data_IF_602861293761
#
_entry.id   IF_602861293761
#
_cell.length_a   1.000
_cell.length_b   1.000
_cell.length_c   1.000
_cell.angle_alpha   90.00
_cell.angle_beta   90.00
_cell.angle_gamma   90.00
#
_symmetry.space_group_name_H-M   'P 1'
#
loop_
_entity.id
_entity.type
_entity.pdbx_description
1 polymer ?
#
# COMPACT_ATOMS: atom_id res chain seq x y z
N UNK A 1 42.98 19.71 79.51
CA UNK A 1 42.79 18.56 78.41
C UNK A 1 41.40 18.38 78.32
N UNK A 2 40.64 18.62 77.57
CA UNK A 2 40.40 18.57 75.71
C UNK A 2 40.84 17.30 75.37
N UNK A 3 39.98 16.33 74.61
CA UNK A 3 39.41 15.33 73.58
C UNK A 3 38.11 14.85 73.66
N UNK A 4 37.20 15.66 73.02
CA UNK A 4 37.17 15.61 71.63
C UNK A 4 36.91 14.73 70.59
N UNK A 5 35.60 14.51 69.97
CA UNK A 5 35.37 14.01 69.01
C UNK A 5 34.52 12.50 69.01
N UNK A 6 33.42 12.15 67.94
CA UNK A 6 32.85 12.81 66.82
C UNK A 6 31.53 12.27 66.58
N UNK A 7 30.67 12.72 66.48
CA UNK A 7 28.87 12.54 65.98
C UNK A 7 29.04 11.78 64.50
N UNK A 8 28.67 10.46 64.60
CA UNK A 8 28.80 10.08 63.17
C UNK A 8 27.76 9.92 62.68
N UNK A 9 27.11 11.10 62.10
CA UNK A 9 25.50 11.05 61.48
C UNK A 9 25.43 10.37 59.77
N UNK A 10 25.53 9.01 60.24
CA UNK A 10 24.72 8.24 58.93
C UNK A 10 23.70 8.40 57.91
N UNK A 11 23.71 9.37 56.97
CA UNK A 11 23.07 10.13 56.15
C UNK A 11 23.01 9.30 54.58
N UNK A 12 21.83 7.63 55.01
CA UNK A 12 21.98 7.16 54.04
C UNK A 12 21.30 8.13 53.12
N UNK A 13 21.82 8.57 51.70
CA UNK A 13 21.72 8.93 50.74
C UNK A 13 21.00 7.83 49.72
N UNK A 14 19.44 7.88 49.72
CA UNK A 14 19.05 6.60 48.29
C UNK A 14 19.40 7.13 46.98
N UNK A 15 20.21 6.47 46.09
CA UNK A 15 20.78 6.59 45.48
C UNK A 15 19.66 6.46 44.13
N UNK A 16 18.88 7.28 43.68
CA UNK A 16 17.74 7.01 42.85
C UNK A 16 18.48 7.02 41.60
N UNK A 17 18.70 6.15 41.33
CA UNK A 17 19.04 5.96 39.38
C UNK A 17 17.94 6.14 38.69
N UNK A 18 18.37 7.39 38.08
CA UNK A 18 16.98 8.08 36.76
C UNK A 18 17.55 7.28 36.22
N UNK A 19 16.58 5.92 36.03
CA UNK A 19 16.40 5.16 34.75
C UNK A 19 15.94 6.20 33.23
N UNK A 20 16.98 6.95 33.07
CA UNK A 20 16.63 7.65 31.09
C UNK A 20 16.02 6.15 30.65
N UNK A 21 14.29 6.27 30.43
CA UNK A 21 14.06 5.76 29.44
C UNK A 21 14.15 6.43 28.18
N UNK A 22 15.40 6.10 27.49
CA UNK A 22 15.78 5.67 26.09
C UNK A 22 14.37 5.47 25.50
N UNK A 23 13.77 5.48 24.63
CA UNK A 23 12.52 4.68 23.61
C UNK A 23 13.59 4.44 22.79
N UNK A 24 14.45 4.04 23.07
CA UNK A 24 15.10 3.16 22.17
C UNK A 24 13.90 2.15 21.46
N UNK A 25 13.43 2.80 20.27
CA UNK A 25 11.90 2.02 19.62
C UNK A 25 13.75 1.38 18.68
N UNK A 26 12.87 -0.26 18.51
CA UNK A 26 14.24 -1.00 17.77
C UNK A 26 14.10 -0.46 16.40
N UNK A 27 15.22 -0.12 15.40
CA UNK A 27 15.17 0.29 14.20
C UNK A 27 14.48 -0.44 13.50
N UNK A 28 13.35 -1.05 13.21
CA UNK A 28 12.71 -1.72 12.24
C UNK A 28 13.24 -1.76 11.27
N UNK A 29 13.51 -2.62 10.51
CA UNK A 29 14.62 -2.55 8.99
C UNK A 29 13.54 -2.86 8.56
N UNK A 30 13.42 -1.70 7.92
CA UNK A 30 12.35 -1.19 6.69
C UNK A 30 12.59 -2.18 5.34
N UNK A 31 11.65 -3.15 5.14
CA UNK A 31 12.28 -3.70 3.98
C UNK A 31 10.81 -2.90 2.73
N UNK A 32 11.79 -2.56 1.50
CA UNK A 32 11.40 -2.14 0.67
C UNK A 32 10.54 -3.08 -0.37
N UNK A 33 9.66 -2.25 -0.74
CA UNK A 33 8.41 -3.36 -2.16
C UNK A 33 9.62 -3.44 -3.40
N UNK A 34 9.90 -4.94 -3.97
CA UNK A 34 10.52 -5.03 -4.92
C UNK A 34 10.11 -4.94 -6.23
N UNK A 35 10.27 -4.55 -7.65
CA UNK A 35 9.85 -5.05 -8.49
C UNK A 35 10.30 -6.79 -9.50
N UNK A 36 9.80 -6.77 -10.18
CA UNK A 36 10.54 -8.43 -11.09
C UNK A 36 11.27 -8.40 -11.06
N UNK A 37 12.32 -7.05 -11.53
CA UNK A 37 13.36 -6.88 -11.68
C UNK A 37 14.40 -6.79 -10.44
N UNK A 38 13.37 -6.88 -9.32
CA UNK A 38 14.50 -6.98 -7.95
C UNK A 38 14.91 -5.65 -7.27
N UNK A 39 14.39 -4.86 -8.62
CA UNK A 39 14.83 -3.32 -8.06
C UNK A 39 13.72 -2.43 -6.67
N UNK A 40 13.97 -1.92 -5.74
CA UNK A 40 13.26 -0.98 -4.79
C UNK A 40 11.95 -0.21 -5.31
N UNK A 41 11.02 -0.08 -5.05
CA UNK A 41 9.76 0.59 -5.65
C UNK A 41 10.30 1.95 -5.57
N UNK A 42 9.76 3.13 -6.55
CA UNK A 42 10.04 4.47 -5.91
C UNK A 42 9.08 5.43 -6.44
N UNK A 43 8.64 6.49 -5.36
CA UNK A 43 7.83 7.23 -5.22
C UNK A 43 7.34 7.83 -6.87
N UNK A 44 7.98 8.03 -7.43
CA UNK A 44 7.74 9.04 -8.64
C UNK A 44 7.95 7.81 -10.29
N UNK A 45 8.39 6.22 -9.83
CA UNK A 45 8.06 5.86 -11.29
C UNK A 45 6.93 4.73 -11.08
N UNK A 46 6.64 4.79 -12.16
CA UNK A 46 5.55 4.32 -12.63
C UNK A 46 5.64 2.44 -12.62
N UNK A 47 4.73 1.63 -12.10
CA UNK A 47 4.40 0.37 -11.96
C UNK A 47 3.07 -0.79 -12.68
N UNK A 48 2.90 -1.05 -13.48
CA UNK A 48 2.17 -2.31 -13.59
C UNK A 48 1.76 -3.02 -12.15
N UNK A 49 0.73 -3.08 -11.84
CA UNK A 49 -0.02 -4.28 -10.65
C UNK A 49 -0.40 -5.51 -11.18
N UNK A 50 0.56 -6.52 -11.49
CA UNK A 50 0.75 -7.46 -12.24
C UNK A 50 0.43 -9.02 -11.69
N UNK A 51 -0.79 -10.08 -11.89
CA UNK A 51 -1.01 -11.00 -11.90
C UNK A 51 0.33 -11.99 -11.58
N UNK A 52 0.78 -12.17 -10.34
CA UNK A 52 1.72 -13.44 -10.16
C UNK A 52 1.78 -14.57 -10.53
N UNK A 53 0.72 -15.25 -10.77
CA UNK A 53 0.42 -16.52 -11.71
C UNK A 53 0.58 -16.23 -13.12
N UNK A 54 1.21 -16.93 -14.07
CA UNK A 54 1.50 -16.77 -15.32
C UNK A 54 0.06 -17.44 -16.01
N UNK A 55 -0.07 -17.34 -17.14
CA UNK A 55 -0.87 -17.96 -17.66
C UNK A 55 -2.23 -17.21 -17.42
N UNK A 56 -3.32 -18.40 -16.70
CA UNK A 56 -4.58 -18.41 -16.36
C UNK A 56 -4.75 -17.51 -14.85
N UNK A 57 -3.97 -16.88 -14.84
CA UNK A 57 -3.79 -16.10 -13.70
C UNK A 57 -4.53 -14.70 -14.05
N UNK A 58 -4.47 -14.79 -15.20
CA UNK A 58 -4.76 -13.36 -15.58
C UNK A 58 -3.71 -12.45 -16.00
N UNK A 59 -4.17 -11.13 -16.20
CA UNK A 59 -2.81 -9.74 -16.77
C UNK A 59 -3.17 -9.02 -15.29
N UNK A 60 -2.98 -7.32 -15.89
CA UNK A 60 -2.44 -6.54 -14.99
C UNK A 60 -4.28 -6.01 -14.74
N UNK A 61 -3.82 -5.07 -13.53
CA UNK A 61 -4.94 -4.05 -12.93
C UNK A 61 -5.03 -2.90 -14.30
N UNK A 62 -6.32 -2.70 -14.48
CA UNK A 62 -7.06 -1.35 -14.89
C UNK A 62 -8.31 -0.96 -14.61
N UNK A 63 -9.27 0.11 -14.99
CA UNK A 63 -10.22 0.31 -15.05
C UNK A 63 -11.56 -0.21 -16.57
N UNK A 64 -12.63 -0.30 -15.59
CA UNK A 64 -13.43 -0.70 -16.55
C UNK A 64 -14.72 0.28 -15.82
N UNK A 65 -16.10 0.65 -17.03
CA UNK A 65 -17.14 0.79 -16.71
C UNK A 65 -17.93 -0.34 -16.48
N UNK A 66 -18.35 -0.70 -15.14
CA UNK A 66 -18.98 -2.00 -14.55
C UNK A 66 -20.58 -1.33 -14.46
N UNK A 67 -21.55 -1.51 -14.73
CA UNK A 67 -23.18 -0.95 -15.06
C UNK A 67 -23.12 0.29 -15.87
N UNK A 68 -24.60 0.50 -15.78
CA UNK A 68 -24.59 1.93 -16.87
C UNK A 68 -24.16 3.23 -16.91
N UNK A 69 -23.25 3.23 -16.64
CA UNK A 69 -22.36 4.17 -17.15
C UNK A 69 -22.29 5.11 -18.76
N UNK A 70 -22.90 6.31 -18.54
CA UNK A 70 -22.62 7.03 -19.84
C UNK A 70 -21.61 7.05 -20.65
N UNK A 71 -21.62 6.34 -22.24
CA UNK A 71 -20.71 6.33 -23.14
C UNK A 71 -19.48 7.00 -22.96
N UNK A 72 -19.66 8.04 -22.44
CA UNK A 72 -18.78 9.33 -22.03
C UNK A 72 -18.24 9.49 -20.78
N UNK A 73 -18.50 8.71 -19.65
CA UNK A 73 -18.14 8.50 -18.78
C UNK A 73 -16.94 7.99 -18.08
N UNK A 74 -15.95 8.63 -17.12
CA UNK A 74 -14.42 7.71 -16.65
C UNK A 74 -14.86 6.24 -16.12
N UNK A 75 -14.33 5.54 -16.36
CA UNK A 75 -14.39 4.59 -15.76
C UNK A 75 -13.87 4.59 -14.14
N UNK A 76 -14.36 3.98 -13.42
CA UNK A 76 -14.11 3.82 -12.05
C UNK A 76 -13.54 2.85 -11.41
N UNK A 77 -14.30 1.46 -11.86
CA UNK A 77 -14.18 0.71 -11.02
C UNK A 77 -12.70 -0.39 -11.14
N UNK A 78 -12.11 -0.78 -10.38
CA UNK A 78 -11.14 -1.14 -10.40
C UNK A 78 -10.79 -2.87 -10.60
N UNK A 79 -10.36 -3.39 -11.60
CA UNK A 79 -10.58 -4.79 -12.03
C UNK A 79 -9.34 -5.60 -12.97
N UNK A 80 -9.14 -6.69 -12.89
CA UNK A 80 -7.85 -7.19 -13.26
C UNK A 80 -8.72 -8.17 -14.70
N UNK A 81 -7.48 -8.19 -15.51
CA UNK A 81 -7.84 -7.98 -16.81
C UNK A 81 -7.30 -10.08 -16.72
N UNK A 82 -8.20 -10.33 -17.69
CA UNK A 82 -8.45 -11.46 -17.85
C UNK A 82 -7.10 -11.93 -18.45
N UNK A 83 -6.60 -11.29 -19.63
CA UNK A 83 -6.11 -11.97 -20.36
C UNK A 83 -4.22 -11.19 -19.51
N UNK A 84 -3.81 -12.29 -19.64
CA UNK A 84 -1.78 -12.04 -19.51
C UNK A 84 -1.07 -11.46 -20.36
N UNK A 85 -1.77 -11.28 -21.57
CA UNK A 85 -1.03 -10.24 -22.09
C UNK A 85 -1.45 -8.69 -22.32
N UNK A 86 -2.70 -8.51 -21.48
CA UNK A 86 -2.90 -7.16 -20.96
C UNK A 86 -2.31 -6.79 -19.72
N UNK A 87 -1.04 -6.17 -19.67
CA UNK A 87 -0.45 -5.06 -18.81
C UNK A 87 -1.51 -4.57 -17.64
N UNK A 88 -2.50 -4.13 -18.25
CA UNK A 88 -3.28 -3.14 -17.40
C UNK A 88 -2.50 -1.50 -17.88
N UNK A 89 -3.27 -0.56 -16.75
CA UNK A 89 -2.98 0.64 -16.76
C UNK A 89 -1.96 0.83 -15.73
N UNK A 90 -0.62 1.53 -15.80
CA UNK A 90 0.51 1.83 -14.92
C UNK A 90 -0.11 2.46 -13.41
N UNK A 91 0.42 2.31 -12.37
CA UNK A 91 -0.02 3.16 -11.28
C UNK A 91 1.42 3.79 -10.69
N UNK A 92 1.23 5.36 -9.85
CA UNK A 92 1.88 5.44 -8.80
C UNK A 92 1.81 4.87 -7.48
N UNK A 93 2.80 4.96 -6.56
CA UNK A 93 2.28 4.94 -4.79
C UNK A 93 3.05 5.50 -4.70
N UNK A 94 2.21 6.59 -3.90
CA UNK A 94 2.07 7.85 -2.95
C UNK A 94 2.51 7.68 -1.35
N UNK A 95 4.06 7.16 -0.59
CA UNK A 95 3.85 7.20 0.66
C UNK A 95 2.69 7.90 1.86
N UNK A 96 2.71 7.75 2.91
CA UNK A 96 2.09 8.42 3.88
C UNK A 96 2.93 9.13 4.40
N UNK A 97 3.75 8.79 4.62
CA UNK A 97 4.77 9.12 5.30
C UNK A 97 5.52 10.08 3.63
N UNK A 98 5.72 10.89 3.42
CA UNK A 98 6.60 11.64 2.42
C UNK A 98 8.65 11.87 2.55
N UNK A 99 9.02 11.31 3.43
CA UNK A 99 10.41 11.18 3.76
C UNK A 99 11.10 9.87 3.25
N UNK A 100 10.21 8.76 2.68
CA UNK A 100 10.74 7.29 2.26
C UNK A 100 10.77 8.05 0.19
N UNK A 101 11.97 7.68 0.12
CA UNK A 101 12.22 7.48 -1.55
C UNK A 101 11.74 6.51 -2.47
N UNK A 102 11.46 5.32 -1.42
CA UNK A 102 11.12 3.89 -1.47
C UNK A 102 10.03 3.53 -1.56
N UNK A 103 8.89 2.58 -1.68
CA UNK A 103 7.91 2.34 -1.54
C UNK A 103 8.23 0.83 -0.28
N UNK A 104 7.48 1.07 0.91
CA UNK A 104 8.10 0.41 2.04
C UNK A 104 7.04 -0.48 2.36
N UNK A 105 7.54 -2.19 2.32
CA UNK A 105 6.15 -3.01 3.24
C UNK A 105 5.38 -2.47 4.27
N UNK A 106 4.62 -3.21 4.08
CA UNK A 106 3.32 -2.41 5.11
C UNK A 106 3.16 -0.88 5.50
N UNK A 107 4.09 -0.12 4.89
CA UNK A 107 3.56 1.10 5.08
C UNK A 107 2.44 1.76 4.35
N UNK A 108 1.61 2.49 4.50
CA UNK A 108 0.40 2.90 4.18
C UNK A 108 0.74 4.10 3.30
N UNK A 109 -0.16 3.53 1.72
CA UNK A 109 0.44 4.24 0.92
C UNK A 109 -1.29 4.58 0.10
N UNK A 110 -0.97 5.31 -0.86
CA UNK A 110 -1.95 5.86 -2.01
C UNK A 110 -1.96 5.07 -3.23
N UNK A 111 -2.27 4.00 -4.05
CA UNK A 111 -2.34 3.69 -5.44
C UNK A 111 -3.14 5.18 -6.27
N UNK A 112 -2.45 5.38 -7.22
CA UNK A 112 -3.15 6.04 -8.07
C UNK A 112 -2.85 5.64 -9.22
N UNK A 113 -4.00 5.35 -10.56
CA UNK A 113 -3.82 5.33 -11.72
C UNK A 113 -2.65 6.54 -12.63
N UNK A 114 -1.78 6.28 -13.71
CA UNK A 114 -1.14 7.01 -14.83
C UNK A 114 -2.10 7.36 -15.62
N UNK A 115 -2.33 8.72 -16.40
CA UNK A 115 -2.89 8.87 -17.52
C UNK A 115 -2.65 9.41 -18.43
N UNK A 116 -1.83 9.71 -20.05
CA UNK A 116 -1.09 10.62 -20.88
C UNK A 116 -2.47 11.55 -20.94
N UNK A 117 -3.65 11.24 -21.02
CA UNK A 117 -4.65 12.55 -20.63
C UNK A 117 -5.25 12.86 -19.49
N UNK A 118 -5.20 14.24 -19.63
CA UNK A 118 -6.50 14.42 -18.57
C UNK A 118 -7.71 14.71 -18.35
N UNK A 119 -8.18 13.77 -19.24
CA UNK A 119 -9.76 13.32 -18.87
C UNK A 119 -9.37 12.16 -18.46
N UNK A 120 -10.32 12.57 -16.97
CA UNK A 120 -10.10 11.78 -16.19
C UNK A 120 -9.42 11.89 -14.94
N UNK A 121 -8.39 13.00 -14.91
CA UNK A 121 -7.40 12.98 -14.15
C UNK A 121 -8.01 13.20 -12.90
N UNK A 122 -8.85 13.54 -12.05
CA UNK A 122 -9.19 13.67 -10.98
C UNK A 122 -10.31 12.37 -10.72
N UNK A 123 -9.97 10.80 -11.30
CA UNK A 123 -10.51 9.77 -10.81
C UNK A 123 -9.38 9.09 -10.95
N UNK A 124 -8.20 9.28 -10.43
CA UNK A 124 -7.33 8.08 -10.85
C UNK A 124 -6.80 7.47 -9.13
N UNK A 125 -7.23 7.99 -7.91
CA UNK A 125 -6.94 7.77 -6.53
C UNK A 125 -7.53 6.43 -6.34
N UNK A 126 -6.92 5.23 -5.57
CA UNK A 126 -8.17 4.22 -5.25
C UNK A 126 -8.32 4.64 -3.75
N UNK A 127 -9.70 3.91 -3.24
CA UNK A 127 -10.39 3.79 -2.20
C UNK A 127 -11.41 2.67 -2.38
N UNK A 128 -11.29 2.36 -1.06
CA UNK A 128 -12.79 1.12 -0.36
C UNK A 128 -13.82 1.98 -0.67
N UNK A 129 -14.88 1.59 -1.49
CA UNK A 129 -16.13 2.15 -1.66
C UNK A 129 -17.00 1.98 -0.21
N UNK A 130 -17.90 2.04 0.01
CA UNK A 130 -19.27 2.20 0.70
C UNK A 130 -18.50 2.05 2.76
N UNK A 131 -17.00 2.44 2.70
CA UNK A 131 -16.44 2.36 3.89
C UNK A 131 -17.34 3.53 4.57
N UNK A 132 -17.38 3.40 6.25
CA UNK A 132 -17.04 2.50 6.83
C UNK A 132 -18.24 1.26 7.14
N UNK A 133 -19.47 1.90 6.43
CA UNK A 133 -20.65 0.46 6.88
C UNK A 133 -20.41 -0.14 5.85
N UNK A 134 -19.90 -1.71 5.52
CA UNK A 134 -19.24 -2.44 4.00
C UNK A 134 -20.60 -3.62 3.76
N UNK A 135 -20.85 -3.30 2.43
CA UNK A 135 -21.71 -4.36 2.42
C UNK A 135 -21.36 -5.35 1.74
N UNK A 136 -21.89 -6.75 1.38
CA UNK A 136 -21.68 -8.02 1.05
C UNK A 136 -19.89 -7.93 0.97
N UNK A 137 -19.29 -6.95 0.00
CA UNK A 137 -18.15 -7.17 -0.60
C UNK A 137 -18.15 -5.53 -0.49
N UNK A 138 -16.76 -4.78 -0.08
CA UNK A 138 -16.75 -3.85 -0.04
C UNK A 138 -15.56 -3.70 -1.41
N UNK A 139 -16.39 -2.92 -2.63
CA UNK A 139 -15.63 -2.86 -3.87
C UNK A 139 -14.58 -1.62 -4.12
N UNK A 140 -13.40 -1.86 -4.60
CA UNK A 140 -12.50 -1.22 -5.10
C UNK A 140 -12.78 -0.21 -6.47
N UNK A 141 -12.69 1.15 -6.20
CA UNK A 141 -13.06 2.12 -7.36
C UNK A 141 -11.91 3.09 -7.01
N UNK A 142 -11.66 4.33 -7.66
CA UNK A 142 -10.81 5.32 -7.93
C UNK A 142 -12.03 6.39 -7.58
N UNK A 143 -11.36 8.03 -7.30
CA UNK A 143 -11.69 8.96 -7.14
C UNK A 143 -11.53 9.48 -5.86
N UNK A 144 -10.56 9.02 -5.00
CA UNK A 144 -10.58 9.82 -4.03
C UNK A 144 -9.36 10.98 -4.11
N UNK A 145 -8.95 11.69 -3.07
CA UNK A 145 -7.85 12.47 -3.11
C UNK A 145 -6.70 11.94 -2.51
N UNK A 146 -5.60 12.31 -3.48
CA UNK A 146 -4.69 12.23 -3.20
C UNK A 146 -3.25 12.95 -2.10
N UNK A 147 -3.33 11.52 -1.14
CA UNK A 147 -2.38 12.49 0.38
C UNK A 147 -3.12 13.33 1.19
N UNK A 148 -4.64 13.03 0.80
CA UNK A 148 -5.60 13.69 1.68
C UNK A 148 -5.71 12.66 3.28
N UNK A 149 -5.20 13.28 4.34
CA UNK A 149 -5.31 12.12 5.63
C UNK A 149 -6.72 11.60 6.10
N UNK A 150 -7.77 12.62 6.03
CA UNK A 150 -8.90 12.15 6.14
C UNK A 150 -9.74 11.29 5.22
N UNK A 151 -9.32 11.08 4.21
CA UNK A 151 -9.56 9.75 3.03
C UNK A 151 -9.03 8.94 3.52
N UNK A 152 -9.45 8.34 4.99
CA UNK A 152 -8.88 7.07 5.37
C UNK A 152 -9.08 6.06 4.77
N UNK A 153 -10.69 5.78 4.19
CA UNK A 153 -10.16 4.40 2.80
C UNK A 153 -9.72 4.21 1.30
N UNK A 154 -8.90 5.70 1.45
CA UNK A 154 -7.42 5.26 0.47
C UNK A 154 -6.55 4.85 0.49
N UNK A 155 -6.31 4.38 1.82
CA UNK A 155 -4.64 4.14 2.40
C UNK A 155 -4.84 2.77 2.45
N UNK A 156 -4.07 1.98 1.58
CA UNK A 156 -3.65 0.38 1.04
C UNK A 156 -2.28 0.40 2.10
N UNK A 157 -1.77 -0.85 2.03
CA UNK A 157 -0.23 -0.82 2.26
C UNK A 157 -0.05 -2.07 1.31
N UNK A 158 1.32 -2.68 0.80
CA UNK A 158 1.84 -3.73 0.09
C UNK A 158 2.00 -4.72 1.59
N UNK A 159 2.45 -5.83 1.90
CA UNK A 159 2.85 -6.78 2.35
C UNK A 159 3.42 -8.01 1.30
N UNK A 160 4.37 -8.52 1.62
CA UNK A 160 5.22 -9.97 1.07
C UNK A 160 4.26 -11.24 1.24
N UNK A 161 4.81 -12.13 0.40
CA UNK A 161 3.88 -13.39 0.35
C UNK A 161 4.76 -14.33 -0.15
N UNK A 162 6.04 -13.59 -0.50
CA UNK A 162 7.23 -14.92 -0.39
C UNK A 162 8.43 -13.93 -1.47
N UNK A 163 9.43 -14.02 -1.84
CA UNK A 163 9.82 -13.43 -2.62
C UNK A 163 9.67 -12.40 -3.02
N UNK A 164 9.59 -11.96 -4.73
CA UNK A 164 8.81 -10.37 -5.16
C UNK A 164 7.72 -10.47 -5.48
N UNK A 165 6.99 -11.58 -4.61
CA UNK A 165 5.17 -11.54 -4.70
C UNK A 165 4.88 -10.75 -3.30
N UNK A 166 3.41 -10.19 -3.57
CA UNK A 166 3.13 -9.08 -2.81
C UNK A 166 1.85 -9.27 -2.66
N UNK A 167 0.79 -9.05 -1.60
CA UNK A 167 -0.76 -8.52 -1.55
C UNK A 167 -1.29 -7.42 -1.06
N UNK A 168 -1.87 -6.66 -1.62
CA UNK A 168 -2.37 -5.37 -1.46
C UNK A 168 -3.00 -5.38 0.17
N UNK A 169 -3.04 -5.07 0.87
CA UNK A 169 -4.28 -5.00 2.12
C UNK A 169 -5.05 -3.46 2.57
N UNK A 170 -6.27 -3.11 3.03
CA UNK A 170 -6.16 -1.86 3.71
C UNK A 170 -6.73 -2.31 5.12
N UNK A 171 -6.06 -1.40 5.70
CA UNK A 171 -5.70 -1.69 7.07
C UNK A 171 -6.28 -0.28 7.79
N UNK A 172 -7.14 0.53 7.97
CA UNK A 172 -7.84 1.93 8.55
C UNK A 172 -7.32 2.13 9.65
N UNK A 173 -6.94 1.65 10.58
CA UNK A 173 -6.71 1.60 11.89
C UNK A 173 -5.50 1.08 12.07
N UNK A 174 -4.47 0.25 11.30
CA UNK A 174 -3.07 0.19 11.08
C UNK A 174 -2.79 -0.94 12.54
N UNK A 175 -3.58 -1.62 12.64
CA UNK A 175 -3.90 -2.81 13.21
C UNK A 175 -3.60 -3.95 12.59
N UNK A 176 -2.29 -4.64 12.59
CA UNK A 176 -2.36 -6.10 12.09
C UNK A 176 -3.27 -6.86 11.58
N UNK A 177 -4.09 -7.38 13.11
CA UNK A 177 -5.57 -8.30 13.12
C UNK A 177 -6.53 -7.46 12.26
N UNK A 178 -6.80 -6.44 11.99
CA UNK A 178 -8.10 -5.30 11.18
C UNK A 178 -7.86 -5.45 10.26
N UNK A 179 -6.60 -5.77 9.43
CA UNK A 179 -6.28 -5.81 7.99
C UNK A 179 -6.85 -6.52 6.68
N UNK A 180 -7.63 -6.14 5.89
CA UNK A 180 -8.80 -7.08 5.19
C UNK A 180 -7.52 -7.03 3.55
N UNK A 181 -7.64 -8.07 3.27
CA UNK A 181 -7.05 -8.17 1.66
C UNK A 181 -7.81 -8.24 0.45
N UNK A 182 -7.30 -7.26 -0.51
CA UNK A 182 -7.45 -7.09 -1.77
C UNK A 182 -7.45 -8.58 -2.54
N UNK A 183 -8.60 -9.14 -3.00
CA UNK A 183 -8.67 -9.83 -3.49
C UNK A 183 -9.42 -9.70 -4.62
N UNK A 184 -10.18 -10.86 -5.58
CA UNK A 184 -11.06 -10.51 -6.78
C UNK A 184 -12.45 -11.50 -6.76
N UNK A 185 -13.30 -10.81 -6.98
CA UNK A 185 -14.69 -11.34 -7.45
C UNK A 185 -14.87 -11.28 -8.76
N UNK A 186 -15.60 -11.85 -9.59
CA UNK A 186 -16.85 -11.34 -10.96
C UNK A 186 -17.93 -10.89 -10.25
N UNK A 187 -17.96 -9.72 -11.92
CA UNK A 187 -19.16 -8.98 -11.04
C UNK A 187 -19.68 -8.60 -12.69
N UNK A 188 -20.51 -8.54 -13.47
CA UNK A 188 -20.91 -8.59 -14.46
C UNK A 188 -19.77 -8.75 -15.84
N UNK A 189 -19.24 -9.89 -15.54
CA UNK A 189 -17.87 -10.19 -16.60
C UNK A 189 -16.56 -9.63 -16.61
N UNK A 190 -16.57 -9.14 -15.27
CA UNK A 190 -15.29 -8.53 -15.02
C UNK A 190 -14.98 -9.21 -13.32
N UNK A 191 -13.80 -9.32 -13.51
CA UNK A 191 -12.83 -9.48 -12.47
C UNK A 191 -12.76 -8.11 -11.54
N UNK A 192 -13.78 -8.01 -10.77
CA UNK A 192 -13.58 -7.04 -9.58
C UNK A 192 -12.56 -6.78 -8.71
N UNK A 193 -11.80 -5.62 -8.40
CA UNK A 193 -10.72 -6.18 -6.92
C UNK A 193 -11.92 -5.46 -5.92
N UNK A 194 -11.81 -6.70 -5.07
CA UNK A 194 -12.75 -6.28 -3.51
C UNK A 194 -12.47 -6.35 -2.39
N UNK A 195 -12.68 -6.17 -1.42
CA UNK A 195 -12.20 -6.57 -0.06
C UNK A 195 -12.41 -8.11 0.52
N UNK A 196 -11.96 -9.18 0.98
CA UNK A 196 -11.84 -10.06 1.10
C UNK A 196 -11.03 -10.87 2.03
N UNK A 197 -11.25 -12.16 2.23
CA UNK A 197 -10.77 -12.83 2.93
C UNK A 197 -9.27 -13.29 2.31
N UNK A 198 -9.61 -13.96 1.04
CA UNK A 198 -8.52 -14.38 -0.03
C UNK A 198 -7.80 -13.24 -0.64
N UNK A 199 -6.34 -13.43 -0.28
CA UNK A 199 -5.63 -12.15 -1.27
C UNK A 199 -5.20 -12.34 -2.89
N UNK A 200 -5.24 -11.71 -3.11
CA UNK A 200 -4.71 -11.84 -4.90
C UNK A 200 -3.22 -11.76 -4.94
N UNK A 201 -2.58 -12.17 -5.08
CA UNK A 201 -1.01 -12.16 -5.18
C UNK A 201 -0.76 -11.41 -6.76
N UNK A 202 0.37 -10.75 -6.63
CA UNK A 202 0.46 -9.51 -7.38
C UNK A 202 2.09 -9.10 -7.66
N UNK A 203 2.99 -8.85 -8.30
CA UNK A 203 3.76 -8.62 -8.41
C UNK A 203 3.59 -7.23 -9.37
N UNK A 204 5.26 -6.54 -9.07
CA UNK A 204 5.22 -4.93 -9.67
C UNK A 204 6.20 -5.29 -10.82
N UNK A 205 5.95 -4.77 -12.13
CA UNK A 205 6.35 -4.47 -13.48
C UNK A 205 7.02 -2.97 -13.73
N UNK A 206 7.68 -2.55 -13.90
CA UNK A 206 8.51 -1.28 -14.03
C UNK A 206 7.80 -0.25 -15.45
N UNK A 207 6.94 0.50 -15.27
CA UNK A 207 6.23 0.76 -16.37
C UNK A 207 7.41 1.80 -16.94
N UNK A 208 8.24 1.63 -17.89
CA UNK A 208 8.98 2.27 -18.77
C UNK A 208 8.70 2.25 -20.17
N UNK A 209 8.80 3.98 -20.75
CA UNK A 209 9.53 3.60 -22.35
C UNK A 209 10.95 4.07 -22.57
N UNK A 210 11.81 2.80 -22.89
CA UNK A 210 12.92 2.94 -24.17
C UNK A 210 13.22 1.70 -24.82
N UNK A 211 13.17 1.50 -25.80
CA UNK A 211 13.80 0.12 -26.59
C UNK A 211 14.48 -0.39 -26.17
N UNK A 212 14.18 -1.85 -26.47
CA UNK A 212 15.39 -2.75 -26.28
C UNK A 212 15.66 -2.23 -27.82
N UNK A 213 16.81 -2.12 -28.08
CA UNK A 213 17.71 -1.88 -29.31
C UNK A 213 18.01 -3.69 -29.58
N UNK A 214 17.03 -4.78 -30.23
CA UNK A 214 17.57 -5.67 -30.48
C UNK A 214 18.74 -5.85 -31.13
N UNK A 215 20.04 -6.68 -31.27
CA UNK A 215 21.18 -6.52 -31.93
C UNK A 215 20.36 -8.09 -33.18
#
# INVERSE_FOLDING_TARGET
MKIIFLLFSLALVPLSALATCTTDTPNQLLRAVHDTDGYPLQVNTRYFVFSSCWGAGGGGVRLANIGDQEENACPTAVVQSRSDLDKGIAVYFKPKEPKHQQIVESSSLNINFYFDSNKCANLTVWKVDNYPIPRKYSTISTGAKLGNPLDVNSWFQIKPLGGSTYKLVFCPYGEEFTCQNVGITEENGYRRLVLTENAKAFVFIKHGGLGKAEA
#
